data_IF_659954940349
#
_entry.id   IF_659954940349
#
_cell.length_a   1.000
_cell.length_b   1.000
_cell.length_c   1.000
_cell.angle_alpha   90.00
_cell.angle_beta   90.00
_cell.angle_gamma   90.00
#
_symmetry.space_group_name_H-M   'P 1'
#
loop_
_entity.id
_entity.type
_entity.pdbx_description
1 polymer ?
#
# COMPACT_ATOMS: atom_id res chain seq x y z
N UNK A 1 -10.62 -10.08 -18.18
CA UNK A 1 -12.05 -9.91 -17.13
C UNK A 1 -11.80 -9.33 -15.96
N UNK A 2 -12.28 -8.29 -15.37
CA UNK A 2 -12.29 -8.00 -13.67
C UNK A 2 -13.33 -8.27 -12.99
N UNK A 3 -13.58 -8.53 -11.89
CA UNK A 3 -14.59 -8.40 -10.93
C UNK A 3 -13.91 -7.50 -9.58
N UNK A 4 -14.87 -6.92 -9.07
CA UNK A 4 -14.91 -5.89 -7.95
C UNK A 4 -15.95 -6.54 -6.99
N UNK A 5 -15.52 -7.18 -5.75
CA UNK A 5 -16.62 -7.59 -4.95
C UNK A 5 -17.31 -6.53 -3.75
N UNK A 6 -18.17 -6.18 -3.25
CA UNK A 6 -18.49 -5.35 -2.41
C UNK A 6 -19.31 -5.96 -1.35
N UNK A 7 -18.67 -5.83 0.22
CA UNK A 7 -19.69 -6.73 0.88
C UNK A 7 -20.93 -5.75 1.49
N UNK A 8 -21.97 -6.56 2.06
CA UNK A 8 -23.19 -6.19 2.59
C UNK A 8 -22.65 -4.88 3.38
N UNK A 9 -21.59 -5.10 4.51
CA UNK A 9 -21.40 -4.22 5.84
C UNK A 9 -20.86 -2.86 4.81
N UNK A 10 -20.05 -3.01 3.73
CA UNK A 10 -19.81 -1.22 3.40
C UNK A 10 -21.10 -1.16 2.86
N UNK A 11 -22.01 -1.43 1.97
CA UNK A 11 -23.05 -0.83 1.54
C UNK A 11 -23.91 -0.50 2.41
N UNK A 12 -23.97 -0.75 3.55
CA UNK A 12 -24.75 -0.37 5.05
C UNK A 12 -24.25 1.15 5.50
N UNK A 13 -22.52 1.01 5.24
CA UNK A 13 -21.88 1.97 6.22
C UNK A 13 -21.84 3.26 5.51
N UNK A 14 -21.42 3.37 3.89
CA UNK A 14 -21.57 4.55 2.95
C UNK A 14 -22.65 4.77 2.37
N UNK A 15 -22.05 6.14 1.77
CA UNK A 15 -23.65 6.49 0.86
C UNK A 15 -23.53 6.14 -0.12
N UNK A 16 -24.14 6.16 -1.44
CA UNK A 16 -24.12 5.92 -2.63
C UNK A 16 -22.83 6.47 -3.52
N UNK A 17 -22.83 7.82 -3.10
CA UNK A 17 -21.86 8.54 -3.91
C UNK A 17 -20.42 7.85 -3.38
N UNK A 18 -20.06 7.38 -1.92
CA UNK A 18 -18.69 7.28 -1.21
C UNK A 18 -18.94 5.89 -1.47
N UNK A 19 -19.59 5.56 -1.91
CA UNK A 19 -19.49 3.92 -2.22
C UNK A 19 -18.74 3.57 -3.91
N UNK A 20 -19.23 4.98 -4.50
CA UNK A 20 -18.75 5.34 -5.87
C UNK A 20 -17.45 5.69 -5.98
N UNK A 21 -16.81 6.48 -4.65
CA UNK A 21 -15.91 6.95 -4.40
C UNK A 21 -15.01 5.40 -4.85
N UNK A 22 -15.30 4.72 -4.01
CA UNK A 22 -14.57 3.06 -3.48
C UNK A 22 -14.05 2.35 -4.71
N UNK A 23 -15.68 2.41 -5.23
CA UNK A 23 -15.49 1.53 -6.48
C UNK A 23 -14.37 1.86 -7.48
N UNK A 24 -14.87 3.34 -7.92
CA UNK A 24 -13.41 3.80 -8.68
C UNK A 24 -12.47 4.08 -8.36
N UNK A 25 -11.75 3.91 -6.90
CA UNK A 25 -10.50 3.50 -6.48
C UNK A 25 -10.10 2.03 -6.72
N UNK A 26 -11.24 0.98 -6.97
CA UNK A 26 -11.11 -0.15 -7.12
C UNK A 26 -10.61 -0.52 -8.54
N UNK A 27 -11.54 0.38 -9.37
CA UNK A 27 -11.31 0.17 -10.72
C UNK A 27 -10.06 0.79 -11.52
N UNK A 28 -9.59 2.17 -10.50
CA UNK A 28 -8.06 2.12 -11.47
C UNK A 28 -7.11 1.30 -10.87
N UNK A 29 -6.82 0.32 -9.87
CA UNK A 29 -6.56 -0.41 -9.25
C UNK A 29 -6.40 -2.31 -10.41
N UNK A 30 -7.36 -1.99 -11.12
CA UNK A 30 -7.72 -2.80 -12.34
C UNK A 30 -6.72 -1.92 -13.54
N UNK A 31 -7.41 -1.02 -13.64
CA UNK A 31 -6.95 -0.54 -15.13
C UNK A 31 -5.68 -0.62 -14.95
N UNK A 32 -4.89 -0.10 -13.89
CA UNK A 32 -3.46 0.32 -13.53
C UNK A 32 -2.52 -1.22 -13.73
N UNK A 33 -3.23 -2.12 -13.53
CA UNK A 33 -2.77 -3.66 -13.43
C UNK A 33 -2.20 -3.88 -12.22
N UNK A 34 -2.69 -3.04 -10.68
CA UNK A 34 -1.31 -3.62 -9.90
C UNK A 34 -0.73 -4.38 -9.56
N UNK A 35 -1.70 -5.54 -9.51
CA UNK A 35 -1.62 -7.11 -9.33
C UNK A 35 -0.19 -7.18 -9.98
N UNK A 36 -0.27 -7.02 -11.16
CA UNK A 36 1.38 -7.66 -11.93
C UNK A 36 2.38 -6.33 -11.46
N UNK A 37 2.05 -5.13 -11.39
CA UNK A 37 3.14 -3.86 -10.71
C UNK A 37 3.73 -4.58 -9.99
N UNK A 38 2.92 -4.95 -8.58
CA UNK A 38 3.37 -5.51 -7.32
C UNK A 38 3.93 -6.96 -7.33
N UNK A 39 3.86 -7.56 -8.17
CA UNK A 39 4.09 -9.11 -8.23
C UNK A 39 5.36 -9.07 -9.33
N UNK A 40 6.07 -8.05 -10.16
CA UNK A 40 7.19 -7.83 -10.48
C UNK A 40 8.00 -7.14 -9.28
N UNK A 41 7.75 -6.06 -8.79
CA UNK A 41 8.65 -5.56 -7.27
C UNK A 41 8.62 -6.86 -7.06
N UNK A 42 7.88 -7.30 -6.21
CA UNK A 42 8.07 -8.31 -5.26
C UNK A 42 9.14 -9.33 -6.01
N UNK A 43 9.14 -9.73 -7.37
CA UNK A 43 10.04 -10.78 -7.81
C UNK A 43 11.39 -10.33 -8.05
N UNK A 44 11.34 -9.01 -8.11
CA UNK A 44 13.09 -8.18 -8.22
C UNK A 44 13.70 -7.94 -6.71
N UNK A 45 12.56 -7.42 -5.97
CA UNK A 45 12.95 -7.14 -4.52
C UNK A 45 13.42 -9.05 -3.80
N UNK A 46 12.91 -9.97 -4.08
CA UNK A 46 13.62 -11.58 -3.70
C UNK A 46 14.50 -11.95 -4.40
N UNK A 47 14.83 -11.46 -5.96
CA UNK A 47 16.00 -11.48 -6.73
C UNK A 47 17.44 -11.01 -6.37
N UNK A 48 16.77 -9.37 -5.96
CA UNK A 48 18.50 -8.82 -5.33
C UNK A 48 18.66 -9.60 -3.69
N UNK A 49 17.51 -10.23 -3.01
CA UNK A 49 17.93 -10.62 -1.71
C UNK A 49 18.88 -11.79 -2.07
N UNK A 50 18.07 -12.64 -2.97
CA UNK A 50 18.78 -13.91 -3.40
C UNK A 50 20.13 -13.81 -4.06
N UNK A 51 20.65 -12.85 -4.83
CA UNK A 51 21.84 -12.19 -4.78
C UNK A 51 22.78 -11.98 -4.09
N UNK A 52 22.02 -11.01 -3.24
CA UNK A 52 23.62 -10.86 -2.10
C UNK A 52 23.32 -11.82 -1.52
N UNK A 53 22.48 -12.71 -0.95
CA UNK A 53 22.90 -14.38 -0.28
C UNK A 53 24.01 -14.96 -0.96
N UNK A 54 23.94 -14.92 -2.02
CA UNK A 54 24.35 -15.88 -3.18
C UNK A 54 26.38 -15.30 -2.94
N UNK A 55 26.16 -13.96 -3.42
CA UNK A 55 27.74 -12.86 -3.40
C UNK A 55 28.37 -13.28 -1.88
N UNK A 56 27.61 -13.20 -1.00
CA UNK A 56 28.55 -13.81 0.41
C UNK A 56 28.68 -15.02 0.58
N UNK A 57 28.18 -16.35 0.15
CA UNK A 57 28.03 -17.94 0.13
C UNK A 57 29.33 -18.38 -0.50
N UNK A 58 29.23 -17.20 -1.76
CA UNK A 58 29.99 -17.79 -3.28
C UNK A 58 31.25 -16.92 -3.49
N UNK A 59 31.04 -15.60 -3.21
CA UNK A 59 31.71 -14.27 -3.33
C UNK A 59 33.14 -13.85 -2.50
N UNK A 60 33.01 -14.67 -1.26
CA UNK A 60 34.13 -14.45 -0.26
C UNK A 60 35.21 -15.18 -0.46
N UNK A 61 36.46 -14.61 -1.20
CA UNK A 61 37.91 -15.33 -1.11
C UNK A 61 38.60 -14.27 -0.26
N UNK A 62 38.30 -13.11 0.00
CA UNK A 62 38.86 -12.35 0.80
C UNK A 62 38.72 -12.41 2.41
N UNK A 63 39.07 -12.78 3.12
CA UNK A 63 38.99 -13.23 4.83
C UNK A 63 39.87 -11.97 5.67
N UNK A 64 39.82 -10.72 4.91
CA UNK A 64 39.68 -9.59 5.72
C UNK A 64 39.03 -9.15 6.96
N UNK A 65 38.56 -8.63 7.88
CA UNK A 65 38.32 -8.68 8.76
C UNK A 65 37.27 -7.14 8.29
N UNK A 66 37.62 -6.50 7.47
CA UNK A 66 36.66 -5.36 7.11
C UNK A 66 35.70 -5.99 5.32
N UNK A 67 36.11 -7.10 5.51
CA UNK A 67 34.81 -7.89 3.98
C UNK A 67 33.91 -8.68 4.84
N UNK A 68 34.02 -9.45 6.28
CA UNK A 68 33.52 -9.97 7.11
C UNK A 68 32.95 -8.52 7.75
N UNK A 69 32.91 -7.44 7.91
CA UNK A 69 32.11 -6.74 8.17
C UNK A 69 31.37 -5.88 7.52
N UNK A 70 31.71 -5.92 6.66
CA UNK A 70 30.97 -5.13 5.05
C UNK A 70 29.93 -6.24 4.39
N UNK A 71 30.09 -7.42 4.78
CA UNK A 71 29.07 -8.70 4.06
C UNK A 71 27.94 -8.90 5.23
N UNK A 72 28.36 -8.83 6.69
CA UNK A 72 27.46 -9.14 7.79
C UNK A 72 26.69 -7.65 7.42
N UNK A 73 26.76 -6.68 7.45
CA UNK A 73 25.80 -5.08 7.06
C UNK A 73 25.35 -5.35 5.76
N UNK A 74 25.68 -6.04 4.53
CA UNK A 74 24.54 -6.19 3.57
C UNK A 74 23.86 -7.13 3.89
N UNK A 75 23.90 -8.07 4.47
CA UNK A 75 22.90 -9.07 4.98
C UNK A 75 21.74 -8.38 5.49
N UNK A 76 21.91 -7.12 6.57
CA UNK A 76 20.82 -6.59 7.31
C UNK A 76 20.82 -5.70 6.62
N UNK A 77 21.23 -4.67 5.92
CA UNK A 77 20.59 -3.61 4.98
C UNK A 77 20.06 -3.76 3.61
N UNK A 78 20.58 -4.95 3.20
CA UNK A 78 19.70 -5.26 1.95
C UNK A 78 18.25 -5.36 1.66
N UNK A 79 18.06 -6.06 2.94
CA UNK A 79 16.36 -7.01 3.16
C UNK A 79 15.60 -5.74 3.18
N UNK A 80 16.10 -5.28 4.50
CA UNK A 80 15.36 -3.68 5.14
C UNK A 80 15.17 -2.72 4.10
N UNK A 81 16.20 -2.33 3.36
CA UNK A 81 16.05 -1.66 1.67
C UNK A 81 14.85 -2.01 1.20
N UNK A 82 15.32 -2.93 0.67
CA UNK A 82 13.93 -3.76 -0.21
C UNK A 82 12.92 -3.51 0.47
N UNK A 83 12.83 -3.42 1.26
CA UNK A 83 11.49 -3.97 1.81
C UNK A 83 10.89 -2.05 2.26
N UNK A 84 12.00 -1.34 2.20
CA UNK A 84 11.28 0.18 2.47
C UNK A 84 10.70 0.53 0.98
N UNK A 85 11.85 0.09 -0.52
CA UNK A 85 11.14 0.31 -1.41
C UNK A 85 10.43 -0.31 -1.86
N UNK A 86 10.07 -1.65 -1.55
CA UNK A 86 8.93 -2.30 -1.94
C UNK A 86 7.60 -1.37 -1.13
N UNK A 87 7.35 -1.09 0.05
CA UNK A 87 6.54 -0.27 0.78
C UNK A 87 6.30 1.27 -0.13
N UNK A 88 7.51 1.78 -0.03
CA UNK A 88 7.21 3.01 -1.08
C UNK A 88 6.38 3.27 -2.71
N UNK A 89 7.01 2.05 -3.25
CA UNK A 89 6.31 1.20 -4.13
C UNK A 89 4.50 1.05 -4.08
N UNK A 90 4.41 0.57 -3.13
CA UNK A 90 3.25 0.23 -2.67
C UNK A 90 2.20 1.51 -2.12
N UNK A 91 2.62 2.66 -1.51
CA UNK A 91 2.17 3.52 -1.34
C UNK A 91 1.68 4.41 -2.46
N UNK A 92 2.96 4.53 -3.20
CA UNK A 92 2.99 5.20 -4.70
C UNK A 92 1.62 4.54 -5.34
N UNK A 93 1.27 3.81 -5.76
CA UNK A 93 0.28 3.34 -6.18
C UNK A 93 -1.19 3.43 -5.61
N UNK A 94 -1.42 3.52 -4.14
CA UNK A 94 -2.52 4.26 -3.68
C UNK A 94 -2.72 5.19 -3.82
N UNK A 95 -1.52 6.57 -4.04
CA UNK A 95 -1.98 7.53 -4.38
C UNK A 95 -2.27 7.64 -5.86
N UNK A 96 -2.14 7.30 -6.76
CA UNK A 96 -2.41 7.06 -8.23
C UNK A 96 -3.56 6.72 -8.44
N UNK A 97 -4.17 5.39 -7.47
CA UNK A 97 -5.54 4.90 -7.82
C UNK A 97 -6.26 5.79 -7.40
N UNK A 98 -6.37 6.53 -5.96
CA UNK A 98 -6.91 7.61 -5.48
C UNK A 98 -6.98 8.90 -6.72
N UNK A 99 -5.97 9.37 -7.21
CA UNK A 99 -5.94 10.30 -8.09
C UNK A 99 -7.16 9.68 -9.06
N UNK A 100 -6.79 8.50 -9.68
CA UNK A 100 -7.43 7.93 -10.87
C UNK A 100 -8.50 7.66 -10.62
N UNK A 101 -9.01 7.27 -9.57
CA UNK A 101 -10.34 6.87 -8.97
C UNK A 101 -11.17 8.09 -8.83
N UNK A 102 -10.88 9.11 -8.16
CA UNK A 102 -11.61 10.81 -8.65
C UNK A 102 -11.00 11.39 -9.41
N UNK A 103 -10.48 10.75 -10.55
CA UNK A 103 -10.97 11.29 -12.07
C UNK A 103 -12.16 10.31 -12.93
N UNK A 104 -12.13 9.46 -12.17
CA UNK A 104 -13.01 8.28 -12.35
C UNK A 104 -14.83 9.08 -12.41
N UNK A 105 -14.77 8.98 -10.72
CA UNK A 105 -15.84 9.30 -10.59
C UNK A 105 -16.09 11.20 -10.63
N UNK A 106 -15.26 11.77 -10.91
CA UNK A 106 -15.28 13.45 -11.77
C UNK A 106 -15.59 14.05 -9.66
N UNK A 107 -15.58 13.25 -8.86
CA UNK A 107 -15.64 13.84 -7.13
C UNK A 107 -14.69 13.23 -6.43
N UNK A 108 -13.44 14.02 -6.21
CA UNK A 108 -12.66 13.83 -5.21
C UNK A 108 -13.29 13.73 -4.10
N UNK A 109 -13.67 14.19 -3.49
CA UNK A 109 -14.58 14.22 -2.13
C UNK A 109 -15.77 12.83 -1.84
N UNK A 110 -16.01 12.23 -3.14
CA UNK A 110 -16.45 11.20 -2.50
C UNK A 110 -15.43 10.12 -1.84
N UNK A 111 -14.81 10.51 -2.61
CA UNK A 111 -13.65 8.58 -1.93
C UNK A 111 -13.05 9.63 -0.52
N UNK A 112 -12.68 10.95 -0.41
CA UNK A 112 -12.24 11.69 0.42
C UNK A 112 -12.98 11.04 1.62
N UNK A 113 -14.37 11.40 1.35
CA UNK A 113 -15.86 11.15 2.56
C UNK A 113 -15.28 9.72 3.27
N UNK A 114 -15.06 8.77 2.66
CA UNK A 114 -15.40 7.30 2.09
C UNK A 114 -14.93 7.24 3.25
N UNK A 115 -13.16 7.34 3.37
CA UNK A 115 -12.28 6.95 3.67
C UNK A 115 -12.18 7.50 5.10
N UNK A 116 -12.82 8.51 5.42
CA UNK A 116 -12.80 8.94 7.16
C UNK A 116 -13.99 7.80 7.49
N UNK A 117 -14.95 7.95 6.89
CA UNK A 117 -16.35 7.18 7.57
C UNK A 117 -15.75 5.60 7.65
N UNK A 118 -14.95 5.19 6.48
CA UNK A 118 -14.51 3.85 6.79
C UNK A 118 -13.44 3.79 7.90
N UNK A 119 -12.40 4.44 8.56
CA UNK A 119 -11.76 4.72 9.34
C UNK A 119 -12.16 5.24 10.86
N UNK A 120 -13.86 5.86 11.12
CA UNK A 120 -14.21 5.44 12.30
C UNK A 120 -15.21 3.99 12.11
N UNK A 121 -15.60 3.77 11.17
CA UNK A 121 -16.63 2.58 11.42
C UNK A 121 -15.29 0.90 11.55
N UNK A 122 -13.69 1.15 11.30
CA UNK A 122 -12.98 0.64 11.70
C UNK A 122 -12.79 -0.03 13.44
N UNK A 123 -12.27 1.59 13.57
CA UNK A 123 -12.45 1.65 15.17
C UNK A 123 -13.73 1.75 16.23
N UNK A 124 -15.08 1.61 15.36
CA UNK A 124 -15.78 1.27 16.11
C UNK A 124 -16.36 -0.32 16.42
N UNK A 125 -16.09 -1.10 15.17
CA UNK A 125 -15.71 -2.53 15.32
C UNK A 125 -14.38 -3.16 14.51
N UNK A 126 -13.62 -2.94 15.62
CA UNK A 126 -11.89 -3.64 15.37
C UNK A 126 -12.26 -5.10 14.97
N UNK A 127 -11.66 -5.23 13.86
CA UNK A 127 -11.74 -6.29 13.82
C UNK A 127 -10.49 -7.52 13.59
N UNK A 128 -9.96 -8.72 14.30
CA UNK A 128 -8.73 -9.54 14.60
C UNK A 128 -8.80 -10.49 13.14
N UNK A 129 -7.91 -9.66 11.98
CA UNK A 129 -7.74 -10.43 10.51
C UNK A 129 -6.44 -10.48 10.78
N UNK A 130 -5.96 -11.46 9.95
CA UNK A 130 -4.89 -11.83 9.73
C UNK A 130 -3.48 -11.44 8.88
N UNK A 131 -2.67 -10.79 9.14
CA UNK A 131 -1.52 -9.59 8.70
C UNK A 131 -1.63 -10.18 6.89
N UNK A 132 -1.42 -11.50 6.62
CA UNK A 132 -1.53 -11.66 5.41
C UNK A 132 -2.65 -11.27 3.87
N UNK A 133 -3.44 -10.89 4.66
CA UNK A 133 -4.72 -10.37 4.42
C UNK A 133 -5.35 -8.77 4.47
N UNK A 134 -4.16 -8.37 5.20
CA UNK A 134 -4.36 -6.41 5.28
C UNK A 134 -4.23 -5.70 3.68
N UNK A 135 -3.82 -6.50 2.82
CA UNK A 135 -3.75 -5.56 1.74
C UNK A 135 -5.10 -5.53 1.04
N UNK A 136 -6.14 -6.83 1.07
CA UNK A 136 -7.35 -6.64 1.21
C UNK A 136 -8.53 -5.94 1.49
N UNK A 137 -8.16 -5.11 2.15
CA UNK A 137 -9.11 -4.19 2.76
C UNK A 137 -8.80 -2.87 2.39
N UNK A 138 -9.51 -2.04 2.32
CA UNK A 138 -9.40 -0.58 2.24
C UNK A 138 -8.72 0.56 3.08
N UNK A 139 -9.33 -0.28 4.69
CA UNK A 139 -8.82 0.71 5.95
C UNK A 139 -8.51 -0.21 6.56
N UNK A 140 -7.01 0.48 7.20
CA UNK A 140 -6.13 -0.62 8.25
C UNK A 140 -7.44 -1.05 9.54
N UNK A 141 -7.51 -2.39 9.71
CA UNK A 141 -7.78 -2.79 10.63
C UNK A 141 -7.14 -3.07 12.18
N UNK A 142 -5.89 -2.35 11.84
CA UNK A 142 -4.78 -2.72 13.00
C UNK A 142 -4.46 -0.97 13.47
N UNK A 143 -4.48 -0.76 13.99
CA UNK A 143 -4.31 0.50 15.21
C UNK A 143 -2.74 0.67 16.10
N UNK A 144 -1.92 0.31 14.79
CA UNK A 144 -0.60 0.03 14.86
C UNK A 144 -0.06 1.96 14.99
N UNK A 145 0.49 2.53 15.69
CA UNK A 145 0.99 3.96 15.48
C UNK A 145 2.43 3.30 15.79
N UNK A 146 2.91 4.50 15.08
CA UNK A 146 5.18 4.13 15.16
C UNK A 146 5.36 3.61 14.29
N UNK A 147 6.11 2.66 14.49
CA UNK A 147 7.10 1.49 13.25
C UNK A 147 6.87 0.83 12.65
N UNK A 148 5.54 0.41 13.56
CA UNK A 148 4.16 -0.61 12.59
C UNK A 148 3.61 0.34 11.75
N UNK A 149 3.46 1.92 11.49
CA UNK A 149 3.53 2.05 10.71
C UNK A 149 4.35 2.42 9.24
N UNK A 150 5.52 2.09 9.63
CA UNK A 150 6.30 1.92 8.46
C UNK A 150 6.14 0.67 7.79
N UNK A 151 5.43 -0.44 7.99
CA UNK A 151 5.26 -1.81 7.54
C UNK A 151 3.48 -1.80 7.11
N UNK A 152 2.79 -0.60 7.23
CA UNK A 152 1.61 -0.75 6.45
C UNK A 152 1.83 -0.43 4.99
N UNK A 153 1.20 -1.63 4.41
CA UNK A 153 1.09 -1.48 2.96
C UNK A 153 0.30 0.13 1.83
N UNK A 154 -0.90 0.77 3.06
CA UNK A 154 -1.81 1.55 2.60
C UNK A 154 -1.09 2.84 3.49
N UNK A 155 -1.13 4.12 2.97
CA UNK A 155 -0.51 5.50 3.02
C UNK A 155 -1.55 5.57 4.15
N UNK A 156 -0.96 6.88 4.93
CA UNK A 156 -2.29 7.38 6.20
C UNK A 156 -3.39 7.70 5.68
N UNK A 157 -4.34 8.05 6.01
CA UNK A 157 -5.78 8.21 5.81
C UNK A 157 -5.76 9.55 5.47
N UNK A 158 -5.25 10.66 6.57
CA UNK A 158 -4.98 11.99 6.43
C UNK A 158 -4.14 12.23 5.03
N UNK A 159 -3.24 11.45 5.13
CA UNK A 159 -2.49 12.25 4.17
C UNK A 159 -3.23 12.25 2.12
N UNK A 160 -3.92 11.02 2.30
CA UNK A 160 -4.48 10.41 1.14
C UNK A 160 -5.97 11.40 0.96
N UNK A 161 -6.71 11.64 2.19
CA UNK A 161 -7.65 12.87 2.06
C UNK A 161 -7.59 14.38 1.82
N UNK A 162 -6.06 14.58 1.94
CA UNK A 162 -5.86 15.71 1.69
C UNK A 162 -4.91 16.10 0.55
N UNK A 163 -4.39 14.82 -0.16
CA UNK A 163 -4.18 15.13 -2.04
C UNK A 163 -5.83 14.73 -2.61
N UNK A 164 -6.60 13.93 -1.85
CA UNK A 164 -7.95 14.52 -2.82
C UNK A 164 -8.47 15.86 -2.61
N UNK A 165 -8.56 15.98 -1.40
CA UNK A 165 -9.14 17.82 -1.49
C UNK A 165 -8.32 18.49 -1.97
N UNK A 166 -7.27 18.29 -2.48
CA UNK A 166 -6.42 19.30 -3.09
C UNK A 166 -6.14 19.17 -4.76
N UNK A 167 -7.15 18.22 -5.31
CA UNK A 167 -7.22 18.05 -6.52
C UNK A 167 -8.55 18.57 -6.74
N UNK A 168 -9.63 19.11 -5.74
CA UNK A 168 -10.75 19.66 -6.18
C UNK A 168 -10.35 21.06 -6.84
N UNK A 169 -11.12 21.30 -7.99
CA UNK A 169 -11.10 22.72 -8.41
C UNK A 169 -11.24 23.92 -7.12
N UNK A 170 -10.11 24.61 -7.38
CA UNK A 170 -10.67 25.89 -6.49
C UNK A 170 -11.94 26.08 -6.84
N UNK A 171 -12.85 26.21 -5.46
CA UNK A 171 -14.13 27.39 -6.11
C UNK A 171 -14.17 28.06 -6.43
N UNK A 172 -14.07 28.51 -7.82
CA UNK A 172 -15.08 29.73 -8.64
C UNK A 172 -16.47 30.47 -8.46
#
# INVERSE_FOLDING_TARGET
HAAVAVTSGITKLLSEDELRGVISHELAHVKSRDILTQSVASAIGAMITYLAYFFMWFGSDDNSPLSLVASLAMVLLAPIAATLIQLAVSRQREYAADATGAEICANPESLASALLRLEEGAKAMPMQVNQATEPLYIVKPFSGKGIAGLFSTHPPIEERVRRLRQMRPALG
#
